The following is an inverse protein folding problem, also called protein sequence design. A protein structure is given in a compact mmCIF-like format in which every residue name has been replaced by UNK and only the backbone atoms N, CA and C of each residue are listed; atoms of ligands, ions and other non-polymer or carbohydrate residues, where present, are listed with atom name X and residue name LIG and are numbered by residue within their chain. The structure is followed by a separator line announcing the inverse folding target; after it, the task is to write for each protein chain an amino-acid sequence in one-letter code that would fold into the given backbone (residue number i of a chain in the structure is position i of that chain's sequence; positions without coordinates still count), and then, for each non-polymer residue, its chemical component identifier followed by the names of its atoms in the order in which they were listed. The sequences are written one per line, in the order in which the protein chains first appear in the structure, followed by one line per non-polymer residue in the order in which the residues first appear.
data_IF_314655663012
#
_entry.id   IF_314655663012
#
_cell.length_a   1.000
_cell.length_b   1.000
_cell.length_c   1.000
_cell.angle_alpha   90.00
_cell.angle_beta   90.00
_cell.angle_gamma   90.00
#
_symmetry.space_group_name_H-M   'P 1'
#
loop_
_entity.id
_entity.type
_entity.pdbx_description
1 polymer ?
#
# COMPACT_ATOMS: atom_id res chain seq x y z
N UNK A 1 -4.33 13.49 -9.60
CA UNK A 1 -5.17 12.38 -9.07
C UNK A 1 -4.71 12.22 -8.03
N UNK A 2 -5.15 12.01 -6.52
CA UNK A 2 -4.70 11.39 -5.36
C UNK A 2 -4.76 9.96 -5.63
N UNK A 3 -3.83 9.20 -4.92
CA UNK A 3 -4.03 7.93 -5.13
C UNK A 3 -5.09 6.65 -4.69
N UNK A 4 -5.97 6.04 -4.48
CA UNK A 4 -6.98 4.88 -3.85
C UNK A 4 -6.42 4.75 -2.58
N UNK A 5 -5.04 4.52 -1.89
CA UNK A 5 -4.53 4.20 -0.81
C UNK A 5 -4.38 5.39 -0.03
N UNK A 6 -4.98 6.83 -0.64
CA UNK A 6 -4.54 7.89 0.35
C UNK A 6 -5.95 7.97 1.81
N UNK A 7 -5.51 8.09 3.17
CA UNK A 7 -6.06 7.75 4.14
C UNK A 7 -6.50 9.14 3.94
N UNK A 8 -7.73 9.45 4.25
CA UNK A 8 -8.55 10.69 4.82
C UNK A 8 -8.39 10.88 6.43
N UNK A 9 -8.20 12.32 6.70
CA UNK A 9 -8.63 12.98 8.14
C UNK A 9 -10.17 12.76 8.01
N UNK A 10 -10.74 12.30 9.45
CA UNK A 10 -12.30 12.39 9.51
C UNK A 10 -12.35 13.84 9.95
N UNK A 11 -13.38 14.31 9.66
CA UNK A 11 -13.87 15.79 9.41
C UNK A 11 -14.22 16.20 10.31
N UNK A 12 -13.44 17.25 11.54
CA UNK A 12 -13.74 17.68 12.50
C UNK A 12 -12.33 17.27 13.31
N UNK A 13 -11.62 16.14 13.10
CA UNK A 13 -10.46 16.14 13.99
C UNK A 13 -9.39 17.33 13.63
N UNK A 14 -8.32 17.16 14.07
CA UNK A 14 -7.28 18.02 14.03
C UNK A 14 -6.24 17.94 13.02
N UNK A 15 -6.02 18.46 12.39
CA UNK A 15 -4.21 18.17 11.48
C UNK A 15 -3.08 18.25 12.34
N UNK A 16 -2.28 17.47 11.44
CA UNK A 16 -0.93 17.49 12.05
C UNK A 16 -0.53 18.92 12.78
N UNK A 17 -1.08 20.07 12.10
CA UNK A 17 -0.88 21.65 13.01
C UNK A 17 -1.60 21.69 13.98
N UNK A 18 -2.30 20.62 14.78
CA UNK A 18 -2.75 20.69 16.24
C UNK A 18 -4.03 20.85 16.13
N UNK A 19 -4.76 21.26 16.99
CA UNK A 19 -6.04 21.27 17.10
C UNK A 19 -6.78 22.46 16.67
N UNK A 20 -6.16 23.61 16.49
CA UNK A 20 -6.80 24.87 16.15
C UNK A 20 -6.54 24.60 14.92
N UNK A 21 -6.11 23.37 13.73
CA UNK A 21 -6.55 23.59 12.36
C UNK A 21 -7.53 22.60 12.21
N UNK A 22 -8.77 22.22 12.39
CA UNK A 22 -10.12 20.95 12.13
C UNK A 22 -9.72 20.69 10.65
N UNK A 23 -9.79 19.32 10.66
CA UNK A 23 -9.97 19.19 8.84
C UNK A 23 -11.94 19.42 8.61
N UNK A 24 -12.20 20.24 8.06
CA UNK A 24 -13.39 21.02 7.48
C UNK A 24 -13.54 19.79 5.99
N UNK A 25 -14.62 19.94 5.93
CA UNK A 25 -15.21 19.62 4.68
C UNK A 25 -16.33 20.31 4.17
N UNK A 26 -16.23 20.44 3.29
CA UNK A 26 -17.30 21.70 2.63
C UNK A 26 -17.98 20.66 1.46
N UNK A 27 -19.07 20.77 1.59
CA UNK A 27 -20.71 19.89 0.37
C UNK A 27 -20.58 21.02 -0.39
N UNK A 28 -20.67 20.59 -1.67
CA UNK A 28 -20.86 21.59 -3.10
C UNK A 28 -21.35 20.72 -4.07
N UNK A 29 -22.92 20.86 -4.06
CA UNK A 29 -23.41 20.22 -5.04
C UNK A 29 -24.43 19.20 -4.87
N UNK A 30 -25.06 18.01 -4.94
CA UNK A 30 -25.36 17.18 -5.04
C UNK A 30 -24.56 15.35 -5.13
N UNK A 31 -24.95 14.44 -4.68
CA UNK A 31 -24.12 13.32 -5.10
C UNK A 31 -23.96 12.72 -6.30
N UNK A 32 -22.94 12.98 -6.40
CA UNK A 32 -22.77 12.64 -8.50
C UNK A 32 -22.25 11.18 -8.03
N UNK A 33 -23.06 9.89 -9.21
CA UNK A 33 -22.57 8.84 -9.32
C UNK A 33 -21.07 8.63 -9.62
N UNK A 34 -20.68 7.16 -9.38
CA UNK A 34 -18.89 7.05 -9.41
C UNK A 34 -19.10 6.91 -11.19
N UNK A 35 -19.71 6.59 -11.74
CA UNK A 35 -19.56 6.40 -13.27
C UNK A 35 -19.50 8.12 -13.93
N UNK A 36 -20.49 8.32 -13.29
CA UNK A 36 -19.96 9.82 -14.34
C UNK A 36 -18.72 10.54 -13.97
N UNK A 37 -18.08 10.73 -13.20
CA UNK A 37 -16.58 10.59 -12.66
C UNK A 37 -15.63 10.06 -13.40
N UNK A 38 -15.58 9.19 -14.04
CA UNK A 38 -14.85 8.90 -15.14
C UNK A 38 -14.61 9.26 -16.21
N UNK A 39 -15.87 10.06 -16.69
CA UNK A 39 -15.95 11.32 -17.75
C UNK A 39 -14.74 12.19 -17.63
N UNK A 40 -14.59 12.17 -16.62
CA UNK A 40 -13.82 13.46 -16.00
C UNK A 40 -12.31 12.78 -16.19
N UNK A 41 -12.04 11.60 -16.19
CA UNK A 41 -10.81 10.85 -16.72
C UNK A 41 -10.20 11.14 -17.84
N UNK A 42 -8.97 12.02 -18.13
CA UNK A 42 -8.29 11.91 -19.36
C UNK A 42 -8.17 10.11 -19.81
N UNK A 43 -8.34 9.59 -21.10
CA UNK A 43 -8.33 8.21 -21.87
C UNK A 43 -7.11 7.97 -22.26
N UNK A 44 -6.39 8.49 -21.57
CA UNK A 44 -4.75 8.34 -21.94
C UNK A 44 -3.91 6.99 -21.67
N UNK A 45 -4.00 5.70 -22.53
CA UNK A 45 -3.84 4.73 -22.26
C UNK A 45 -4.56 3.51 -21.51
N UNK A 46 -5.68 4.07 -21.92
CA UNK A 46 -6.80 2.83 -21.50
C UNK A 46 -6.91 2.57 -20.29
N UNK A 47 -6.81 3.83 -19.09
CA UNK A 47 -6.88 3.90 -17.70
C UNK A 47 -8.68 4.28 -17.61
N UNK A 48 -9.07 4.65 -18.19
CA UNK A 48 -10.26 4.41 -17.55
C UNK A 48 -11.16 3.00 -18.33
N UNK A 49 -10.83 2.11 -18.74
CA UNK A 49 -10.96 0.96 -19.11
C UNK A 49 -10.54 -0.28 -17.79
N UNK A 50 -9.57 0.24 -17.52
CA UNK A 50 -8.93 -0.59 -15.98
C UNK A 50 -9.44 -0.02 -15.02
N UNK A 51 -10.15 1.14 -14.92
CA UNK A 51 -11.28 1.90 -13.71
C UNK A 51 -12.43 0.85 -13.58
N UNK A 52 -12.65 1.23 -14.43
CA UNK A 52 -14.13 0.35 -15.42
C UNK A 52 -13.66 -0.57 -14.68
N UNK A 53 -13.08 -2.00 -15.01
CA UNK A 53 -12.96 -3.03 -14.57
C UNK A 53 -12.43 -3.39 -13.46
N UNK A 54 -11.86 -2.40 -12.34
CA UNK A 54 -11.70 -2.07 -11.37
C UNK A 54 -13.15 -2.26 -10.66
N UNK A 55 -13.80 -1.38 -11.06
CA UNK A 55 -15.61 -1.69 -10.55
C UNK A 55 -16.43 -2.06 -10.88
N UNK A 56 -16.08 -3.05 -11.67
CA UNK A 56 -16.76 -4.34 -11.79
C UNK A 56 -16.70 -4.98 -10.67
N UNK A 57 -18.00 -5.00 -10.27
CA UNK A 57 -17.87 -5.96 -9.38
C UNK A 57 -18.28 -8.00 -10.10
N UNK A 58 -17.75 -8.66 -8.97
CA UNK A 58 -17.54 -10.07 -9.73
C UNK A 58 -18.93 -10.36 -10.61
N UNK A 59 -18.64 -10.73 -11.84
CA UNK A 59 -20.52 -11.25 -12.17
C UNK A 59 -20.78 -12.66 -12.00
N UNK A 60 -19.97 -13.19 -11.47
CA UNK A 60 -20.52 -14.22 -10.82
C UNK A 60 -21.22 -14.34 -9.07
N UNK A 61 -21.89 -15.10 -8.92
CA UNK A 61 -23.03 -15.15 -7.44
C UNK A 61 -21.73 -16.41 -6.95
N UNK A 62 -21.74 -16.16 -5.70
CA UNK A 62 -20.98 -17.75 -5.00
C UNK A 62 -21.59 -19.43 -5.55
N UNK A 63 -22.73 -18.72 -5.89
CA UNK A 63 -23.13 -19.67 -6.40
C UNK A 63 -23.08 -20.64 -7.95
N UNK A 64 -22.97 -19.73 -8.73
CA UNK A 64 -22.32 -19.74 -10.26
C UNK A 64 -20.50 -20.18 -10.09
N UNK A 65 -20.37 -19.34 -8.72
CA UNK A 65 -18.79 -19.62 -8.72
C UNK A 65 -18.51 -21.14 -8.54
N UNK A 66 -19.62 -21.65 -7.65
CA UNK A 66 -19.32 -23.45 -6.89
C UNK A 66 -19.21 -23.86 -8.04
N UNK A 67 -20.02 -23.81 -9.10
CA UNK A 67 -20.42 -24.53 -10.48
C UNK A 67 -19.73 -24.21 -11.66
N UNK A 68 -18.90 -23.14 -11.74
CA UNK A 68 -18.12 -23.07 -12.42
C UNK A 68 -16.68 -23.18 -11.85
N UNK A 69 -16.15 -23.48 -10.91
CA UNK A 69 -14.90 -23.65 -10.22
C UNK A 69 -15.23 -24.14 -8.87
N UNK A 70 -15.26 -25.44 -9.27
CA UNK A 70 -15.70 -26.73 -7.54
C UNK A 70 -14.86 -26.54 -6.76
N UNK A 71 -13.39 -26.71 -7.63
CA UNK A 71 -11.92 -27.36 -7.23
C UNK A 71 -11.74 -25.48 -6.02
N UNK A 72 -11.97 -24.58 -7.03
CA UNK A 72 -12.07 -23.19 -5.84
C UNK A 72 -12.36 -23.50 -4.57
N UNK A 73 -13.63 -23.20 -5.19
CA UNK A 73 -14.90 -23.23 -3.93
C UNK A 73 -15.01 -24.04 -3.02
N UNK A 74 -14.45 -25.72 -2.87
CA UNK A 74 -14.12 -26.34 -2.08
C UNK A 74 -12.51 -26.09 -0.69
N UNK A 75 -11.42 -25.52 -1.79
CA UNK A 75 -10.33 -24.98 -1.36
C UNK A 75 -10.73 -24.02 -0.12
N UNK A 76 -11.67 -22.70 -1.13
CA UNK A 76 -11.38 -21.23 -0.81
C UNK A 76 -12.50 -21.26 0.58
N UNK A 77 -13.53 -21.62 0.14
CA UNK A 77 -14.88 -21.32 0.62
C UNK A 77 -15.66 -22.49 2.26
N UNK A 78 -15.24 -23.71 1.24
CA UNK A 78 -15.73 -24.57 2.61
C UNK A 78 -14.27 -25.01 3.24
N UNK A 79 -13.72 -25.49 2.73
CA UNK A 79 -12.52 -25.89 3.59
C UNK A 79 -11.36 -24.47 4.22
N UNK A 80 -11.91 -23.27 3.46
CA UNK A 80 -11.28 -21.57 4.21
C UNK A 80 -9.45 -21.85 4.27
N UNK A 81 -9.10 -22.92 3.04
CA UNK A 81 -7.79 -23.03 3.14
C UNK A 81 -7.06 -21.46 2.53
N UNK A 82 -5.86 -20.81 3.30
CA UNK A 82 -5.29 -20.27 2.89
C UNK A 82 -4.58 -20.47 1.71
N UNK A 83 -3.98 -18.73 0.90
CA UNK A 83 -2.91 -18.98 0.05
C UNK A 83 -2.08 -19.55 0.62
N UNK A 84 -1.39 -20.64 0.10
CA UNK A 84 0.30 -20.77 0.28
C UNK A 84 1.11 -19.40 0.36
N UNK A 85 1.54 -19.17 1.45
CA UNK A 85 2.85 -17.89 1.41
C UNK A 85 4.20 -18.27 1.16
N UNK A 86 4.68 -17.84 -0.15
CA UNK A 86 5.57 -17.98 -0.79
C UNK A 86 6.64 -17.38 0.20
N UNK A 87 7.91 -18.03 1.13
CA UNK A 87 8.91 -17.73 1.69
C UNK A 87 9.68 -17.48 0.78
N UNK A 88 10.57 -16.40 1.08
CA UNK A 88 11.37 -15.29 0.02
C UNK A 88 12.33 -15.04 1.38
N UNK A 89 13.35 -15.34 0.25
CA UNK A 89 14.85 -14.90 1.00
C UNK A 89 15.01 -13.67 1.34
N UNK A 90 16.07 -13.64 2.61
CA UNK A 90 16.27 -12.54 3.35
C UNK A 90 16.66 -11.12 2.55
N UNK A 91 17.28 -12.05 1.51
CA UNK A 91 18.17 -10.84 0.30
C UNK A 91 16.87 -9.67 0.20
N UNK A 92 15.82 -10.12 0.16
CA UNK A 92 14.81 -9.30 -0.23
C UNK A 92 14.59 -8.26 0.58
N UNK A 93 15.02 -8.35 1.88
CA UNK A 93 14.39 -7.42 2.89
C UNK A 93 15.82 -6.73 2.77
N UNK A 94 16.82 -7.22 2.99
CA UNK A 94 17.62 -6.39 3.37
C UNK A 94 18.18 -5.57 1.85
N UNK A 95 18.00 -6.06 0.62
CA UNK A 95 17.98 -5.25 -0.39
C UNK A 95 16.95 -4.08 -0.38
N UNK A 96 15.84 -4.19 0.27
CA UNK A 96 14.55 -3.05 0.51
C UNK A 96 15.24 -2.08 1.41
N UNK A 97 15.46 -2.57 2.82
CA UNK A 97 16.16 -1.78 3.76
C UNK A 97 17.22 -1.06 2.94
N UNK A 98 18.01 -1.55 2.68
CA UNK A 98 19.14 -0.16 1.73
C UNK A 98 18.42 0.49 1.19
N UNK A 99 17.92 0.41 0.18
CA UNK A 99 16.87 1.08 -1.01
C UNK A 99 16.08 2.32 -0.49
N UNK A 100 15.24 2.05 1.00
CA UNK A 100 14.30 2.97 1.34
C UNK A 100 15.59 4.02 2.44
N UNK A 101 16.45 3.34 2.89
CA UNK A 101 17.65 4.33 4.07
C UNK A 101 18.25 5.22 2.69
N UNK A 102 18.44 4.73 1.68
CA UNK A 102 19.42 5.50 0.57
C UNK A 102 18.69 6.77 -0.43
N UNK A 103 17.29 5.62 -1.07
CA UNK A 103 16.74 6.45 -2.13
C UNK A 103 15.71 7.08 -1.78
N UNK A 104 14.84 6.81 -0.83
CA UNK A 104 13.43 7.23 -0.25
C UNK A 104 13.35 8.91 -0.44
N UNK A 105 12.06 9.54 -0.58
CA UNK A 105 12.01 10.66 -0.59
C UNK A 105 10.78 11.42 -0.16
N UNK A 106 10.59 12.19 0.30
CA UNK A 106 9.84 13.16 1.57
C UNK A 106 8.15 12.95 0.72
N UNK A 107 7.27 12.21 1.10
CA UNK A 107 5.67 11.85 0.85
C UNK A 107 6.01 10.34 0.65
N UNK A 108 7.12 9.36 0.48
CA UNK A 108 6.50 8.06 0.48
C UNK A 108 7.77 7.32 1.45
N UNK A 109 8.20 8.09 2.49
CA UNK A 109 8.87 7.50 3.69
C UNK A 109 7.72 6.63 4.73
N UNK A 110 6.52 6.52 4.56
CA UNK A 110 5.78 5.91 5.51
C UNK A 110 5.58 4.68 4.56
N UNK A 111 5.49 4.63 3.40
CA UNK A 111 5.07 3.56 2.58
C UNK A 111 6.50 2.74 2.55
N UNK A 112 7.75 3.04 2.46
CA UNK A 112 8.83 2.82 2.28
C UNK A 112 8.89 1.43 3.71
N UNK A 113 8.53 1.85 4.61
CA UNK A 113 8.24 1.11 6.17
C UNK A 113 7.60 -0.03 6.01
N UNK A 114 6.36 0.57 5.65
CA UNK A 114 4.76 0.03 5.44
C UNK A 114 5.38 -1.34 4.37
N UNK A 115 6.20 -1.29 3.41
CA UNK A 115 6.31 -2.43 2.55
C UNK A 115 7.87 -3.43 2.99
N UNK A 116 9.08 -2.43 4.10
CA UNK A 116 9.46 -3.33 4.94
C UNK A 116 9.02 -4.08 5.58
N UNK A 117 8.13 -3.78 6.32
CA UNK A 117 7.13 -5.00 7.15
C UNK A 117 6.66 -5.97 6.53
N UNK A 118 6.40 -5.85 5.42
CA UNK A 118 5.38 -6.96 4.67
C UNK A 118 6.63 -7.73 4.25
N UNK A 119 7.83 -6.83 3.77
CA UNK A 119 8.80 -7.84 3.36
C UNK A 119 9.66 -9.09 4.28
N UNK A 120 9.56 -8.37 5.69
CA UNK A 120 10.08 -8.94 6.92
C UNK A 120 8.97 -10.40 6.78
N UNK A 121 7.59 -10.39 7.19
CA UNK A 121 6.55 -11.20 7.43
C UNK A 121 6.92 -11.79 6.22
N UNK A 122 7.59 -11.93 4.98
CA UNK A 122 8.17 -12.75 3.66
C UNK A 122 9.13 -13.04 4.25
N UNK A 123 9.89 -12.90 4.40
CA UNK A 123 11.31 -13.18 4.55
C UNK A 123 11.43 -13.95 5.88
N UNK A 124 10.22 -13.72 6.84
CA UNK A 124 10.39 -14.82 7.94
C UNK A 124 11.26 -14.20 9.39
N UNK A 125 11.94 -12.37 8.88
CA UNK A 125 12.36 -11.43 9.71
C UNK A 125 11.98 -11.51 10.97
N UNK A 126 12.59 -11.12 12.27
CA UNK A 126 12.24 -11.27 13.60
C UNK A 126 11.25 -9.93 13.89
N UNK A 127 10.38 -10.00 14.62
CA UNK A 127 9.52 -8.32 14.77
C UNK A 127 10.54 -7.24 15.72
N UNK A 128 11.33 -7.85 16.45
CA UNK A 128 12.12 -7.03 16.87
C UNK A 128 13.26 -6.71 16.48
N UNK A 129 13.81 -7.24 15.24
CA UNK A 129 14.67 -6.97 14.58
C UNK A 129 14.19 -6.01 13.47
N UNK A 130 12.87 -6.35 12.91
CA UNK A 130 12.29 -5.28 12.17
C UNK A 130 12.20 -3.50 12.51
N UNK A 131 11.53 -4.08 14.04
CA UNK A 131 11.60 -2.58 14.85
C UNK A 131 12.60 -1.80 14.51
N UNK A 132 13.80 -2.84 15.53
CA UNK A 132 15.41 -1.91 15.29
C UNK A 132 15.40 -1.29 13.99
N UNK A 133 15.59 -1.32 12.73
CA UNK A 133 15.75 -1.71 11.73
C UNK A 133 14.80 -0.24 11.25
N UNK A 134 13.85 -0.11 11.32
CA UNK A 134 12.42 0.50 11.16
C UNK A 134 12.28 1.97 12.00
N UNK A 135 13.35 1.97 13.28
CA UNK A 135 13.37 3.06 13.99
C UNK A 135 14.61 3.44 14.07
N UNK A 136 15.65 3.02 13.46
CA UNK A 136 17.23 3.75 13.10
C UNK A 136 16.75 4.52 11.97
N UNK A 137 15.60 4.48 10.84
CA UNK A 137 15.05 5.42 9.77
C UNK A 137 14.52 7.03 10.51
N UNK A 138 14.21 6.52 11.83
CA UNK A 138 13.26 8.11 12.00
C UNK A 138 14.10 9.23 12.05
N UNK A 139 15.23 9.16 12.37
CA UNK A 139 16.12 10.54 12.23
C UNK A 139 16.66 11.05 10.58
N UNK A 140 17.07 9.92 9.98
CA UNK A 140 17.59 10.09 8.29
C UNK A 140 15.83 10.81 7.37
N UNK A 141 14.78 9.80 7.96
CA UNK A 141 13.41 10.95 7.10
C UNK A 141 13.26 11.29 7.63
N UNK A 142 12.88 11.78 8.94
CA UNK A 142 13.38 13.06 9.48
C UNK A 142 13.87 14.87 9.09
N UNK A 143 15.18 14.25 9.02
CA UNK A 143 16.25 15.49 8.55
C UNK A 143 15.95 15.80 7.38
N UNK A 144 15.22 14.83 6.45
CA UNK A 144 14.82 15.21 4.98
C UNK A 144 13.97 16.34 4.87
N UNK A 145 13.19 16.47 5.86
CA UNK A 145 11.86 17.59 6.33
C UNK A 145 11.96 18.93 6.18
N UNK A 146 11.83 19.83 5.54
CA UNK A 146 12.19 21.05 4.90
C UNK A 146 11.16 21.94 5.97
N UNK A 147 9.76 21.34 6.58
CA UNK A 147 8.94 21.99 6.91
C UNK A 147 8.41 21.25 8.08
N UNK A 148 8.33 21.86 9.37
CA UNK A 148 7.62 21.36 10.50
C UNK A 148 6.50 20.26 10.35
N UNK A 149 5.50 21.02 9.22
CA UNK A 149 4.15 20.08 9.07
C UNK A 149 4.33 19.02 8.78
N UNK A 150 5.82 18.52 8.07
CA UNK A 150 5.99 17.38 7.22
C UNK A 150 6.91 16.29 8.20
N UNK A 151 7.15 16.61 9.34
CA UNK A 151 7.88 15.92 10.17
C UNK A 151 7.85 14.19 10.07
N UNK A 152 8.82 13.23 10.62
CA UNK A 152 8.59 11.95 10.58
C UNK A 152 8.43 11.61 11.59
N UNK A 153 7.75 11.07 12.05
CA UNK A 153 7.87 10.42 13.49
C UNK A 153 7.61 9.18 14.10
N UNK A 154 8.31 9.16 15.44
CA UNK A 154 7.76 7.29 16.03
C UNK A 154 6.69 6.99 15.72
N UNK A 155 5.90 7.86 15.95
CA UNK A 155 3.98 7.35 15.46
C UNK A 155 3.94 6.58 13.99
N UNK A 156 4.38 7.83 13.26
CA UNK A 156 4.57 7.40 11.79
C UNK A 156 5.22 5.65 11.45
N UNK A 157 6.32 5.42 12.28
CA UNK A 157 6.52 3.86 12.38
C UNK A 157 6.27 2.97 12.70
N UNK A 158 5.69 2.81 13.72
CA UNK A 158 4.30 2.05 14.46
C UNK A 158 3.32 2.13 13.36
N UNK A 159 2.64 3.42 13.23
CA UNK A 159 1.52 2.51 11.96
C UNK A 159 2.05 2.21 10.61
N UNK A 160 2.82 2.01 10.52
CA UNK A 160 3.53 1.76 9.09
C UNK A 160 3.79 -0.09 9.58
N UNK A 161 4.42 -0.37 10.55
CA UNK A 161 4.87 -1.79 10.93
C UNK A 161 3.38 -2.49 11.39
N UNK A 162 1.99 -1.72 11.46
CA UNK A 162 0.44 -2.80 11.56
C UNK A 162 0.69 -3.73 10.65
N UNK A 163 1.49 -3.30 9.26
CA UNK A 163 1.30 -4.59 8.18
C UNK A 163 2.04 -5.59 8.27
N UNK A 164 3.03 -5.32 9.96
CA UNK A 164 3.68 -6.97 10.04
C UNK A 164 2.68 -7.67 10.80
N UNK A 165 1.87 -8.39 9.79
CA UNK A 165 0.73 -9.38 9.89
C UNK A 165 1.08 -10.52 8.83
N UNK A 166 -0.24 -11.33 9.63
CA UNK A 166 -0.38 -12.85 9.02
C UNK A 166 -1.27 -12.83 7.54
N UNK A 167 -2.02 -11.49 7.66
CA UNK A 167 -2.93 -10.69 6.55
C UNK A 167 -2.53 -9.99 5.62
N UNK A 168 -1.13 -9.62 5.85
CA UNK A 168 -0.64 -8.74 4.92
C UNK A 168 -1.13 -8.45 3.35
N UNK A 169 -1.18 -7.43 2.84
CA UNK A 169 -1.35 -7.51 1.46
C UNK A 169 -0.62 -7.53 0.45
N UNK A 170 -0.10 -8.41 -0.53
CA UNK A 170 0.84 -8.24 -1.67
C UNK A 170 0.45 -7.36 -2.72
N UNK A 171 1.51 -6.24 -2.96
CA UNK A 171 1.08 -5.41 -3.57
C UNK A 171 2.15 -6.22 -4.99
N UNK A 172 1.07 -5.65 -6.30
CA UNK A 172 2.32 -5.60 -7.91
C UNK A 172 3.88 -4.91 -7.57
N UNK A 173 4.34 -5.05 -8.14
CA UNK A 173 5.43 -4.36 -8.10
C UNK A 173 5.68 -2.78 -8.64
N UNK A 174 4.59 -2.36 -9.93
CA UNK A 174 3.97 -1.57 -10.76
C UNK A 174 3.74 -0.28 -9.54
N UNK A 175 2.75 -1.10 -8.31
CA UNK A 175 1.88 -0.43 -7.67
C UNK A 175 3.19 -0.05 -6.43
N UNK A 176 4.30 -1.01 -5.91
CA UNK A 176 5.34 -0.78 -4.86
C UNK A 176 6.24 0.46 -5.38
N UNK A 177 6.47 0.45 -6.87
CA UNK A 177 7.11 1.60 -7.07
C UNK A 177 6.35 3.06 -7.61
N UNK A 178 5.41 3.07 -7.62
CA UNK A 178 4.31 4.23 -7.33
C UNK A 178 4.29 4.68 -5.82
N UNK A 179 4.28 4.32 -4.76
CA UNK A 179 3.88 4.25 -3.47
C UNK A 179 4.87 4.99 -2.99
N UNK A 180 6.09 4.05 -2.84
CA UNK A 180 7.62 4.18 -2.47
C UNK A 180 8.15 4.95 -3.38
N UNK A 181 7.96 6.03 -4.67
CA UNK A 181 8.59 6.25 -5.19
C UNK A 181 9.98 6.05 -5.94
N UNK A 182 10.20 4.77 -5.72
CA UNK A 182 11.33 3.74 -6.08
C UNK A 182 11.21 2.91 -7.38
N UNK A 183 12.21 3.54 -8.39
CA UNK A 183 12.23 2.24 -9.79
C UNK A 183 12.31 1.07 -9.15
N UNK A 184 11.30 0.30 -9.89
CA UNK A 184 11.56 -1.11 -10.06
C UNK A 184 12.17 -2.04 -10.97
N UNK A 185 12.93 -2.28 -11.97
CA UNK A 185 13.34 -2.63 -12.98
C UNK A 185 12.97 -4.01 -12.68
N UNK A 186 12.83 -4.35 -14.17
CA UNK A 186 12.81 -6.18 -14.60
C UNK A 186 14.33 -6.82 -14.27
N UNK A 187 14.09 -7.69 -13.41
CA UNK A 187 15.62 -8.37 -13.21
C UNK A 187 15.08 -8.96 -14.75
N UNK A 188 15.57 -8.84 -16.14
CA UNK A 188 15.34 -10.20 -17.27
C UNK A 188 16.23 -10.96 -17.16
N UNK A 189 15.26 -12.08 -16.14
CA UNK A 189 15.78 -13.53 -16.11
C UNK A 189 16.55 -14.36 -17.27
N UNK A 190 17.93 -14.19 -17.19
CA UNK A 190 18.86 -14.80 -17.89
C UNK A 190 18.22 -15.40 -19.39
N UNK A 191 19.07 -14.76 -20.20
CA UNK A 191 20.07 -15.40 -20.97
C UNK A 191 20.84 -16.57 -20.56
N UNK A 192 20.50 -17.83 -20.28
CA UNK A 192 21.62 -18.93 -20.37
C UNK A 192 21.73 -19.36 -21.23
#
# INVERSE_FOLDING_TARGET
MQGVLQGFRVVGTGTKRGKDYPVVAYRYGGAVELEKLLDYIPDSNGEQQRIQALMRKSRLSLAEAKEKYPDWYERRVVKKERRGRWTVKRDLYDWWLHRIADEIRVGHRFYGIMMLAIYAKKCGIDEEELRQDAFALIKPYDDMSVEDINRFTKDDVVCALEMFNEDYVTFPRDDIAKISGLTMQKINSFSC
#
